data_IF_586697674665
#
_entry.id   IF_586697674665
#
_cell.length_a   1.000
_cell.length_b   1.000
_cell.length_c   1.000
_cell.angle_alpha   90.00
_cell.angle_beta   90.00
_cell.angle_gamma   90.00
#
_symmetry.space_group_name_H-M   'P 1'
#
loop_
_entity.id
_entity.type
_entity.pdbx_description
1 polymer ?
#
# COMPACT_ATOMS: atom_id res chain seq x y z
N UNK A 1 25.05 -6.88 -17.50
CA UNK A 1 24.05 -6.66 -15.69
C UNK A 1 23.60 -5.32 -15.72
N UNK A 2 24.65 -4.35 -16.11
CA UNK A 2 24.94 -3.06 -16.04
C UNK A 2 23.81 -2.14 -16.24
N UNK A 3 22.99 -2.85 -17.40
CA UNK A 3 21.79 -1.99 -18.05
C UNK A 3 20.42 -1.97 -17.61
N UNK A 4 19.95 -2.99 -16.90
CA UNK A 4 19.75 -3.36 -15.87
C UNK A 4 19.23 -2.03 -14.44
N UNK A 5 20.46 -1.92 -14.34
CA UNK A 5 20.54 -1.19 -12.95
C UNK A 5 20.21 0.46 -13.53
N UNK A 6 20.33 1.06 -14.62
CA UNK A 6 20.12 2.19 -15.01
C UNK A 6 19.03 2.86 -15.29
N UNK A 7 17.72 1.77 -15.27
CA UNK A 7 16.46 1.64 -15.46
C UNK A 7 15.97 2.34 -13.84
N UNK A 8 16.26 1.25 -13.13
CA UNK A 8 15.53 1.62 -11.79
C UNK A 8 16.02 3.25 -11.32
N UNK A 9 17.43 3.59 -11.55
CA UNK A 9 17.64 4.88 -11.03
C UNK A 9 16.47 5.52 -11.83
N UNK A 10 16.27 5.88 -13.07
CA UNK A 10 15.40 6.79 -13.85
C UNK A 10 14.29 6.86 -13.22
N UNK A 11 13.44 5.49 -12.65
CA UNK A 11 12.24 5.59 -12.53
C UNK A 11 12.42 6.37 -10.65
N UNK A 12 13.30 6.09 -10.08
CA UNK A 12 13.25 6.71 -8.71
C UNK A 12 13.62 8.39 -8.90
N UNK A 13 14.12 8.98 -9.71
CA UNK A 13 14.26 10.40 -9.57
C UNK A 13 12.57 11.08 -10.09
N UNK A 14 12.20 10.17 -10.75
CA UNK A 14 10.52 11.02 -11.61
C UNK A 14 9.39 10.33 -9.99
N UNK A 15 9.52 9.43 -9.35
CA UNK A 15 8.91 9.04 -7.95
C UNK A 15 9.03 10.28 -6.66
N UNK A 16 10.08 10.93 -6.73
CA UNK A 16 10.63 11.68 -5.85
C UNK A 16 10.56 12.65 -5.49
N UNK A 17 10.03 13.91 -7.11
CA UNK A 17 9.28 15.00 -7.06
C UNK A 17 7.94 15.14 -6.61
N UNK A 18 7.36 13.48 -6.40
CA UNK A 18 5.53 13.33 -5.62
C UNK A 18 6.27 13.53 -4.23
N UNK A 19 6.76 13.04 -4.02
CA UNK A 19 7.51 12.68 -1.99
C UNK A 19 6.97 13.47 -1.16
N UNK A 20 5.59 14.05 -0.14
CA UNK A 20 5.42 14.05 1.03
C UNK A 20 6.34 13.56 1.74
N UNK A 21 6.88 13.90 2.61
CA UNK A 21 7.95 14.03 3.43
C UNK A 21 8.39 12.39 4.66
N UNK A 22 7.55 11.56 4.26
CA UNK A 22 7.60 10.93 5.77
C UNK A 22 8.04 8.79 4.83
N UNK A 23 8.29 9.32 3.69
CA UNK A 23 8.47 7.44 3.14
C UNK A 23 9.71 7.70 3.02
N UNK A 24 10.96 7.71 3.67
CA UNK A 24 12.43 7.87 3.82
C UNK A 24 13.37 6.44 3.21
N UNK A 25 12.24 5.16 3.43
CA UNK A 25 12.96 4.02 2.93
C UNK A 25 12.12 3.25 1.64
N UNK A 26 12.22 2.64 0.31
CA UNK A 26 11.44 1.92 -0.23
C UNK A 26 11.85 0.39 0.14
N UNK A 27 10.48 -0.07 0.58
CA UNK A 27 10.11 -1.76 0.50
C UNK A 27 9.78 -2.06 -0.42
N UNK A 28 10.37 -3.29 -1.24
CA UNK A 28 10.26 -3.93 -1.89
C UNK A 28 10.28 -5.44 -1.50
N UNK A 29 8.84 -6.21 -1.57
CA UNK A 29 9.00 -7.24 -1.38
C UNK A 29 8.79 -8.54 -2.74
N UNK A 30 9.50 -9.63 -2.64
CA UNK A 30 8.64 -10.40 -3.56
C UNK A 30 7.57 -11.24 -3.26
N UNK A 31 6.74 -11.47 -4.72
CA UNK A 31 5.78 -12.03 -4.03
C UNK A 31 5.04 -12.57 -5.33
N UNK A 32 4.32 -13.89 -5.34
CA UNK A 32 3.66 -14.36 -6.21
C UNK A 32 2.27 -13.34 -7.17
N UNK A 33 2.00 -13.67 -7.57
CA UNK A 33 0.64 -13.69 -8.67
C UNK A 33 -0.46 -13.25 -7.92
N UNK A 34 -0.48 -14.62 -7.15
CA UNK A 34 -1.89 -14.80 -6.51
C UNK A 34 -1.44 -14.75 -5.55
N UNK A 35 -0.58 -14.16 -4.74
CA UNK A 35 0.10 -13.27 -3.02
C UNK A 35 -0.35 -12.06 -3.32
N UNK A 36 0.10 -11.13 -4.51
CA UNK A 36 -0.14 -10.07 -4.79
C UNK A 36 -2.01 -9.90 -4.71
N UNK A 37 -2.03 -10.73 -5.07
CA UNK A 37 -3.94 -10.50 -5.77
C UNK A 37 -4.35 -10.55 -4.29
N UNK A 38 -4.14 -11.44 -3.22
CA UNK A 38 -5.01 -11.44 -2.06
C UNK A 38 -4.41 -10.41 -1.23
N UNK A 39 -2.62 -10.03 -1.38
CA UNK A 39 -3.55 -8.86 -0.71
C UNK A 39 -3.70 -7.15 -1.11
N UNK A 40 -4.36 -7.02 -2.55
CA UNK A 40 -4.47 -6.04 -3.00
C UNK A 40 -6.20 -6.46 -1.94
N UNK A 41 -6.87 -7.71 -2.31
CA UNK A 41 -7.71 -7.65 -1.49
C UNK A 41 -7.99 -7.62 -0.18
N UNK A 42 -7.08 -7.78 0.51
CA UNK A 42 -6.86 -7.63 2.13
C UNK A 42 -7.23 -5.79 2.20
N UNK A 43 -5.90 -5.52 1.12
CA UNK A 43 -5.95 -4.00 1.88
C UNK A 43 -7.59 -3.20 1.16
N UNK A 44 -8.23 -3.72 -0.05
CA UNK A 44 -9.28 -2.90 -0.60
C UNK A 44 -10.20 -2.82 0.44
N UNK A 45 -10.68 -4.28 1.58
CA UNK A 45 -11.34 -4.23 2.27
C UNK A 45 -10.54 -3.78 3.30
N UNK A 46 -10.17 -3.19 4.01
CA UNK A 46 -9.34 -2.29 5.17
C UNK A 46 -9.50 -1.13 4.57
N UNK A 47 -9.84 -0.69 3.37
CA UNK A 47 -10.01 0.96 2.91
C UNK A 47 -8.79 1.81 2.76
N UNK A 48 -7.43 0.98 2.79
CA UNK A 48 -5.91 1.43 2.69
C UNK A 48 -5.63 1.42 1.25
N UNK A 49 -5.14 2.51 0.65
CA UNK A 49 -3.69 2.27 -0.21
C UNK A 49 -2.89 1.11 -0.33
N UNK A 50 -2.99 0.10 -1.24
CA UNK A 50 -2.18 -1.20 -1.07
C UNK A 50 -0.56 -0.61 -0.93
N UNK A 51 -0.16 0.13 -1.03
CA UNK A 51 1.10 0.40 -0.48
C UNK A 51 1.16 1.55 0.77
N UNK A 52 0.87 1.77 1.81
CA UNK A 52 0.03 1.90 3.03
C UNK A 52 -0.23 0.78 3.99
N UNK A 53 -1.17 -0.17 3.59
CA UNK A 53 -1.26 -1.35 3.85
C UNK A 53 -0.20 -2.34 4.19
N UNK A 54 0.90 -2.37 2.61
CA UNK A 54 2.22 -3.45 3.22
C UNK A 54 3.07 -2.45 4.04
N UNK A 55 2.97 -0.97 3.97
CA UNK A 55 3.91 -0.61 4.66
C UNK A 55 3.74 -1.03 6.28
N UNK A 56 2.46 -1.09 6.35
CA UNK A 56 2.23 -0.90 7.60
C UNK A 56 1.77 -2.45 8.04
N UNK A 57 1.62 -3.22 7.82
CA UNK A 57 1.72 -4.63 7.78
C UNK A 57 3.25 -5.01 8.01
N UNK A 58 4.32 -4.49 7.36
CA UNK A 58 5.62 -4.88 7.63
C UNK A 58 6.42 -4.15 8.89
N UNK A 59 5.57 -3.02 9.17
CA UNK A 59 6.26 -2.05 10.18
C UNK A 59 5.52 -2.41 11.53
N UNK A 60 4.53 -2.71 11.47
CA UNK A 60 3.83 -2.76 12.69
C UNK A 60 3.30 -4.03 12.94
N UNK A 61 2.90 -4.94 11.92
CA UNK A 61 2.59 -6.38 12.27
C UNK A 61 1.27 -6.61 11.78
N UNK A 62 0.63 -5.86 12.07
CA UNK A 62 -1.22 -5.51 12.12
C UNK A 62 -1.39 -4.29 11.46
N UNK A 63 -2.94 -4.51 11.27
CA UNK A 63 -3.39 -3.51 10.37
C UNK A 63 -5.07 -3.76 11.17
N UNK A 64 -5.39 -2.35 11.39
CA UNK A 64 -6.94 -2.44 11.86
C UNK A 64 -7.70 -2.12 10.67
N UNK A 65 -9.29 -2.86 10.07
CA UNK A 65 -9.80 -2.81 9.25
C UNK A 65 -10.57 -1.78 9.48
N UNK A 66 -11.39 -0.51 8.88
CA UNK A 66 -12.28 0.55 9.15
C UNK A 66 -13.31 -0.35 8.79
N UNK A 67 -14.41 -0.65 9.38
CA UNK A 67 -15.50 -1.12 8.91
C UNK A 67 -16.32 -0.23 8.60
N UNK A 68 -17.13 -0.45 7.34
CA UNK A 68 -18.11 0.22 6.68
C UNK A 68 -19.35 0.48 7.43
N UNK A 69 -19.95 1.58 7.81
CA UNK A 69 -21.02 1.73 8.16
C UNK A 69 -22.02 1.07 7.59
N UNK A 70 -22.94 0.42 8.13
CA UNK A 70 -24.17 -0.31 7.87
C UNK A 70 -24.81 0.79 7.37
N UNK A 71 -25.99 0.36 6.51
CA UNK A 71 -27.26 1.25 6.18
C UNK A 71 -27.90 1.62 7.64
N UNK A 72 -28.21 0.58 8.27
CA UNK A 72 -29.15 0.73 9.47
C UNK A 72 -28.04 1.77 10.47
N UNK A 73 -26.80 2.02 10.41
CA UNK A 73 -25.94 2.99 11.45
C UNK A 73 -26.43 4.46 10.35
N UNK A 74 -26.52 4.80 9.30
CA UNK A 74 -26.84 5.57 8.53
C UNK A 74 -28.02 6.28 8.45
N UNK A 75 -28.92 5.36 8.53
CA UNK A 75 -30.30 5.22 9.31
C UNK A 75 -30.28 6.31 10.50
N UNK A 76 -29.97 5.59 11.52
CA UNK A 76 -29.62 6.20 12.34
C UNK A 76 -29.49 7.85 12.90
N UNK A 77 -28.54 7.85 11.93
CA UNK A 77 -28.04 9.49 11.79
C UNK A 77 -28.89 10.48 10.81
N UNK A 78 -29.96 9.95 10.13
CA UNK A 78 -30.28 10.75 9.01
C UNK A 78 -32.14 11.58 9.93
#
# INVERSE_FOLDING_TARGET
MKKYRRKATQWQQKDNEEKQMNKTEFIKVRCTLEEKQRIKAKAESTGRKFSEFCREILLNGEVVAVPKMTDNEKEAIA
#
